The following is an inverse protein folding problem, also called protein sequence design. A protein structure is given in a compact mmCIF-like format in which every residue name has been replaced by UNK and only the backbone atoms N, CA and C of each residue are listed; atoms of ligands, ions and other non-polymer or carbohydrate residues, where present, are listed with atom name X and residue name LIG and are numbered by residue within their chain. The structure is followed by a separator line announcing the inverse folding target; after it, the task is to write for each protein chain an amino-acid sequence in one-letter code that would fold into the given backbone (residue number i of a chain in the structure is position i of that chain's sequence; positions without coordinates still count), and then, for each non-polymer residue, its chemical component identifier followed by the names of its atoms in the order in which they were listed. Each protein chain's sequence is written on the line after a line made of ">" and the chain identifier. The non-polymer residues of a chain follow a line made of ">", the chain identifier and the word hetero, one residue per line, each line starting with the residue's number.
data_IF_959807715360
#
_entry.id   IF_959807715360
#
_cell.length_a   1.000
_cell.length_b   1.000
_cell.length_c   1.000
_cell.angle_alpha   90.00
_cell.angle_beta   90.00
_cell.angle_gamma   90.00
#
_symmetry.space_group_name_H-M   'P 1'
#
loop_
_entity.id
_entity.type
_entity.pdbx_description
1 polymer ?
#
# COMPACT_ATOMS: atom_id res chain seq x y z
N UNK A 1 -12.29 -20.00 4.74
CA UNK A 1 -11.79 -19.14 4.80
C UNK A 1 -12.27 -17.44 4.63
N UNK A 2 -11.94 -16.96 5.22
CA UNK A 2 -12.79 -15.52 5.36
C UNK A 2 -12.81 -15.03 3.74
N UNK A 3 -13.89 -14.14 3.53
CA UNK A 3 -14.15 -13.59 2.46
C UNK A 3 -13.31 -12.31 2.53
N UNK A 4 -12.70 -12.16 1.43
CA UNK A 4 -11.57 -11.13 0.96
C UNK A 4 -12.13 -9.52 1.32
N UNK A 5 -11.78 -8.45 1.17
CA UNK A 5 -11.94 -7.67 1.35
C UNK A 5 -12.56 -6.69 0.05
N UNK A 6 -11.49 -7.44 -0.69
CA UNK A 6 -11.35 -6.99 -2.25
C UNK A 6 -12.26 -7.61 -3.82
N UNK A 7 -12.71 -9.02 -2.52
CA UNK A 7 -13.63 -9.53 -3.34
C UNK A 7 -15.30 -9.04 -2.99
N UNK A 8 -15.54 -8.10 -1.55
CA UNK A 8 -16.55 -7.59 -1.05
C UNK A 8 -16.69 -6.51 -1.94
N UNK A 9 -16.37 -6.15 -2.20
CA UNK A 9 -15.69 -4.55 -2.99
C UNK A 9 -16.31 -4.63 -4.09
N UNK A 10 -15.58 -5.83 -5.41
CA UNK A 10 -15.91 -5.82 -6.15
C UNK A 10 -17.95 -6.17 -6.37
N UNK A 11 -17.81 -7.08 -5.19
CA UNK A 11 -19.19 -7.40 -5.58
C UNK A 11 -20.40 -6.17 -5.57
N UNK A 12 -20.22 -5.38 -4.01
CA UNK A 12 -20.38 -4.07 -4.26
C UNK A 12 -20.80 -3.49 -5.63
N UNK A 13 -19.48 -2.88 -6.14
CA UNK A 13 -19.53 -2.29 -6.85
C UNK A 13 -20.56 -2.76 -8.37
N UNK A 14 -20.49 -4.24 -8.76
CA UNK A 14 -21.34 -5.08 -9.60
C UNK A 14 -22.53 -4.56 -8.72
N UNK A 15 -23.12 -5.04 -7.66
CA UNK A 15 -24.61 -4.86 -7.37
C UNK A 15 -24.97 -3.44 -7.49
N UNK A 16 -24.59 -2.28 -7.11
CA UNK A 16 -24.49 -0.84 -7.06
C UNK A 16 -24.53 -0.69 -9.10
N UNK A 17 -23.79 -1.22 -9.82
CA UNK A 17 -24.02 -1.14 -11.08
C UNK A 17 -25.33 -1.61 -11.37
N UNK A 18 -25.64 -2.83 -11.47
CA UNK A 18 -26.53 -3.76 -12.19
C UNK A 18 -28.02 -3.58 -11.64
N UNK A 19 -28.14 -3.27 -9.94
CA UNK A 19 -29.42 -3.13 -9.72
C UNK A 19 -29.69 -2.00 -9.52
N UNK A 20 -29.10 -0.76 -9.66
CA UNK A 20 -29.62 0.75 -9.23
C UNK A 20 -28.94 1.48 -10.65
N UNK A 21 -28.48 1.05 -11.26
CA UNK A 21 -27.75 1.61 -12.75
C UNK A 21 -26.77 3.24 -12.14
N UNK A 22 -26.28 3.06 -11.35
CA UNK A 22 -25.17 4.10 -10.70
C UNK A 22 -23.88 3.23 -10.90
N UNK A 23 -22.59 3.84 -12.29
CA UNK A 23 -21.63 3.99 -13.08
C UNK A 23 -20.99 4.14 -12.18
N UNK A 24 -19.56 3.63 -12.64
CA UNK A 24 -18.43 4.42 -11.68
C UNK A 24 -17.94 4.95 -12.11
N UNK A 25 -18.41 5.23 -13.33
CA UNK A 25 -17.43 6.67 -14.41
C UNK A 25 -18.19 7.80 -13.90
N UNK A 26 -19.19 7.98 -13.29
CA UNK A 26 -20.24 9.34 -12.90
C UNK A 26 -19.14 9.89 -11.40
N UNK A 27 -18.56 9.18 -10.81
CA UNK A 27 -17.51 9.69 -9.65
C UNK A 27 -15.68 9.66 -9.99
N UNK A 28 -15.88 10.59 -9.09
CA UNK A 28 -13.83 10.97 -9.58
C UNK A 28 -13.45 10.25 -8.78
N UNK A 29 -13.53 9.65 -7.55
CA UNK A 29 -12.93 9.08 -6.94
C UNK A 29 -13.70 7.51 -5.92
N UNK A 30 -13.00 6.65 -5.58
CA UNK A 30 -13.62 5.35 -4.79
C UNK A 30 -12.66 5.62 -3.02
N UNK A 31 -13.59 5.86 -2.25
CA UNK A 31 -12.62 5.95 -0.84
C UNK A 31 -13.39 4.79 -0.10
N UNK A 32 -12.26 4.35 0.27
CA UNK A 32 -12.02 2.81 1.37
C UNK A 32 -12.19 3.09 2.53
N UNK A 33 -12.49 3.03 3.45
CA UNK A 33 -12.35 3.20 4.95
C UNK A 33 -12.95 2.30 5.77
N UNK A 34 -11.94 1.46 6.59
CA UNK A 34 -12.20 0.40 7.82
C UNK A 34 -13.06 1.31 8.81
N UNK A 35 -14.03 0.14 9.45
CA UNK A 35 -15.08 0.78 10.19
C UNK A 35 -14.69 1.14 11.54
N UNK A 36 -13.46 1.01 11.71
CA UNK A 36 -12.57 1.17 13.20
C UNK A 36 -11.94 2.41 13.37
N UNK A 37 -12.05 3.00 11.86
CA UNK A 37 -11.12 4.50 11.72
C UNK A 37 -11.68 5.49 12.08
N UNK A 38 -11.32 6.53 12.56
CA UNK A 38 -11.49 7.78 13.08
C UNK A 38 -10.39 8.87 11.86
N UNK A 39 -11.54 9.05 11.18
CA UNK A 39 -10.23 10.40 10.23
C UNK A 39 -10.58 11.78 10.61
N UNK A 40 -9.44 12.74 10.76
CA UNK A 40 -9.99 13.97 10.72
C UNK A 40 -11.10 15.03 9.50
N UNK A 41 -11.51 15.88 9.85
CA UNK A 41 -12.80 15.97 9.19
C UNK A 41 -12.12 16.51 7.58
N UNK A 42 -10.99 17.16 7.12
CA UNK A 42 -10.41 17.64 6.04
C UNK A 42 -9.48 16.69 5.32
N UNK A 43 -9.45 15.69 5.91
CA UNK A 43 -8.34 13.98 5.79
C UNK A 43 -8.80 14.14 3.54
N UNK A 44 -9.93 13.79 3.52
CA UNK A 44 -10.55 13.51 2.21
C UNK A 44 -10.37 14.76 1.39
N UNK A 45 -10.51 15.91 1.52
CA UNK A 45 -10.09 17.03 1.11
C UNK A 45 -8.87 17.52 0.82
N UNK A 46 -8.00 17.27 1.98
CA UNK A 46 -6.38 17.07 1.66
C UNK A 46 -6.20 16.22 0.60
N UNK A 47 -6.79 14.54 0.36
CA UNK A 47 -6.16 13.91 -0.49
C UNK A 47 -6.76 14.46 -1.72
N UNK A 48 -7.93 14.84 -2.16
CA UNK A 48 -8.40 15.50 -3.26
C UNK A 48 -7.61 16.65 -3.99
N UNK A 49 -6.93 17.35 -2.67
CA UNK A 49 -6.61 19.02 -3.14
C UNK A 49 -5.17 19.03 -3.79
N UNK A 50 -4.17 17.64 -3.52
CA UNK A 50 -3.44 16.73 -4.02
C UNK A 50 -3.64 16.28 -5.59
N UNK A 51 -4.37 15.98 -5.88
CA UNK A 51 -5.26 15.57 -7.15
C UNK A 51 -4.09 13.89 -7.32
N UNK A 52 -4.10 13.47 -6.18
CA UNK A 52 -3.16 12.31 -6.14
C UNK A 52 -4.39 10.82 -6.65
N UNK A 53 -3.97 10.29 -7.48
CA UNK A 53 -4.40 9.41 -8.34
C UNK A 53 -4.91 7.93 -7.12
N UNK A 54 -3.59 7.97 -6.16
CA UNK A 54 -3.70 7.31 -4.97
C UNK A 54 -3.30 7.95 -3.78
N UNK A 55 -4.14 7.80 -2.95
CA UNK A 55 -3.40 8.12 -1.60
C UNK A 55 -4.14 8.15 -0.36
N UNK A 56 -3.95 8.07 1.21
CA UNK A 56 -3.93 8.09 2.32
C UNK A 56 -3.13 6.89 2.80
N UNK A 57 -3.85 6.11 3.52
CA UNK A 57 -3.39 4.57 4.48
C UNK A 57 -4.14 3.96 4.22
N UNK A 58 -3.71 2.05 4.41
CA UNK A 58 -4.65 1.00 4.35
C UNK A 58 -5.58 0.91 4.52
N UNK A 59 -5.57 1.50 5.92
CA UNK A 59 -7.35 1.27 7.22
C UNK A 59 -7.92 2.93 6.12
N UNK A 60 -7.59 3.59 5.51
CA UNK A 60 -8.58 4.94 4.63
C UNK A 60 -8.06 5.69 3.08
N UNK A 61 -8.39 4.25 2.28
CA UNK A 61 -7.49 4.60 1.12
C UNK A 61 -8.36 5.00 -0.20
N UNK A 62 -8.31 6.47 -0.58
CA UNK A 62 -8.62 6.94 -1.75
C UNK A 62 -8.03 6.65 -2.95
N UNK A 63 -8.56 6.31 -4.19
CA UNK A 63 -8.04 5.79 -5.32
C UNK A 63 -9.30 6.41 -6.57
N UNK A 64 -8.61 7.47 -7.36
CA UNK A 64 -9.51 8.29 -8.30
C UNK A 64 -9.57 6.82 -9.54
N UNK A 65 -11.03 7.49 -9.83
CA UNK A 65 -11.65 6.36 -10.92
C UNK A 65 -10.78 6.06 -12.11
N UNK A 66 -10.39 7.46 -12.37
CA UNK A 66 -9.34 6.66 -13.68
C UNK A 66 -8.04 6.32 -13.51
N UNK A 67 -7.86 6.14 -12.69
CA UNK A 67 -6.79 4.90 -12.04
C UNK A 67 -7.37 3.58 -11.74
N UNK A 68 -8.16 3.57 -11.20
CA UNK A 68 -9.28 1.98 -11.04
C UNK A 68 -9.26 1.99 -12.12
N UNK A 69 -9.57 2.57 -13.08
CA UNK A 69 -10.67 2.31 -14.23
C UNK A 69 -9.02 1.27 -15.19
N UNK A 70 -8.41 2.35 -15.47
CA UNK A 70 -7.26 1.95 -16.33
C UNK A 70 -5.76 1.33 -15.61
N UNK A 71 -5.82 1.35 -14.41
CA UNK A 71 -4.54 0.25 -13.72
C UNK A 71 -5.23 -0.62 -13.17
N UNK A 72 -5.99 -1.26 -12.60
CA UNK A 72 -6.55 -1.93 -11.83
C UNK A 72 -8.10 -2.72 -12.74
N UNK A 73 -8.34 -2.18 -14.05
CA UNK A 73 -9.24 -2.97 -14.80
C UNK A 73 -10.59 -2.77 -14.59
N UNK A 74 -10.84 -1.70 -13.51
CA UNK A 74 -12.03 -1.77 -12.79
C UNK A 74 -12.45 -2.52 -11.42
N UNK A 75 -11.46 -3.35 -11.42
CA UNK A 75 -11.10 -4.54 -10.27
C UNK A 75 -10.83 -3.88 -9.25
N UNK A 76 -11.49 -4.14 -8.16
CA UNK A 76 -10.46 -3.99 -6.71
C UNK A 76 -9.77 -5.37 -6.84
N UNK A 77 -8.18 -5.51 -6.06
CA UNK A 77 -7.68 -6.88 -6.14
C UNK A 77 -7.90 -7.28 -5.09
N UNK A 78 -7.69 -9.12 -5.60
CA UNK A 78 -8.10 -9.78 -4.64
C UNK A 78 -6.65 -10.44 -3.84
N UNK A 79 -6.43 -9.80 -2.93
CA UNK A 79 -4.72 -10.71 -2.53
C UNK A 79 -4.75 -10.38 -0.95
N UNK A 80 -3.58 -11.11 -0.39
CA UNK A 80 -3.82 -10.69 0.97
C UNK A 80 -2.93 -9.35 1.48
N UNK A 81 -2.98 -8.17 0.93
CA UNK A 81 -2.75 -7.39 1.00
C UNK A 81 -3.02 -6.25 -0.29
N UNK A 82 -4.24 -6.48 -0.32
CA UNK A 82 -5.07 -5.22 -1.24
C UNK A 82 -4.82 -3.79 -1.42
N UNK A 83 -5.24 -3.33 -0.45
CA UNK A 83 -4.28 -1.85 -0.32
C UNK A 83 -2.81 -1.65 -0.49
N UNK A 84 -2.16 -2.49 -0.48
CA UNK A 84 -0.59 -2.84 -0.60
C UNK A 84 -0.41 -2.82 -1.78
N UNK A 85 -1.37 -3.93 -2.80
CA UNK A 85 -1.19 -4.27 -3.96
C UNK A 85 -1.43 -3.10 -4.89
N UNK A 86 -2.36 -2.11 -4.65
CA UNK A 86 -2.83 -0.45 -5.38
C UNK A 86 -1.82 0.00 -4.73
N UNK A 87 -0.98 0.63 -3.58
CA UNK A 87 0.18 1.38 -3.47
C UNK A 87 1.33 0.76 -4.66
N UNK A 88 1.61 -0.32 -4.58
CA UNK A 88 3.02 -1.24 -5.50
C UNK A 88 2.41 -0.66 -7.24
N UNK A 89 1.27 -0.94 -7.34
CA UNK A 89 1.15 -0.79 -8.50
C UNK A 89 1.56 0.67 -9.48
N UNK A 90 0.39 1.95 -7.92
CA UNK A 90 0.97 2.83 -8.41
C UNK A 90 2.80 3.28 -8.88
N UNK A 91 3.05 2.89 -7.44
CA UNK A 91 4.79 3.06 -7.45
C UNK A 91 4.85 2.74 -8.60
N UNK A 92 4.79 1.49 -9.02
CA UNK A 92 5.54 0.98 -10.51
C UNK A 92 4.90 1.75 -11.78
N UNK A 93 4.17 2.63 -11.77
CA UNK A 93 3.54 3.46 -12.49
C UNK A 93 4.01 5.49 -12.12
N UNK A 94 5.24 5.11 -11.41
CA UNK A 94 5.80 6.46 -10.89
C UNK A 94 5.06 7.16 -10.20
N UNK A 95 3.80 6.96 -9.58
CA UNK A 95 3.07 7.68 -8.60
C UNK A 95 3.03 6.91 -7.44
N UNK A 96 3.57 8.04 -6.51
CA UNK A 96 4.29 8.03 -5.27
C UNK A 96 2.70 8.12 -4.43
N UNK A 97 1.94 7.05 -3.61
CA UNK A 97 0.62 7.62 -2.71
C UNK A 97 0.93 8.46 -2.12
N UNK A 98 0.41 9.75 -1.84
CA UNK A 98 0.48 10.55 -1.13
C UNK A 98 -0.38 10.16 0.17
N UNK A 99 0.52 10.51 1.44
CA UNK A 99 0.12 10.66 2.85
C UNK A 99 -0.72 11.34 3.30
N UNK A 100 -1.95 11.24 4.42
CA UNK A 100 -2.27 12.35 5.52
C UNK A 100 -1.58 12.23 6.68
N UNK A 101 -0.98 13.32 7.11
CA UNK A 101 -0.16 13.20 8.49
C UNK A 101 -0.30 14.40 9.53
N UNK A 102 -1.80 13.85 10.36
CA UNK A 102 -1.72 14.04 11.03
C UNK A 102 -1.56 13.61 12.65
N UNK A 103 -1.70 14.23 13.53
CA UNK A 103 -1.31 13.50 15.17
C UNK A 103 -2.89 13.01 15.36
N UNK A 104 -4.05 13.95 14.91
CA UNK A 104 -5.31 13.20 15.29
C UNK A 104 -5.92 12.00 14.78
N UNK A 105 -5.07 11.36 13.67
CA UNK A 105 -5.25 10.23 12.63
C UNK A 105 -5.86 8.97 13.91
N UNK A 106 -6.60 8.42 14.30
CA UNK A 106 -7.35 7.35 15.09
C UNK A 106 -6.90 6.38 14.26
N UNK A 107 -5.92 5.41 13.93
CA UNK A 107 -5.84 3.61 13.60
C UNK A 107 -5.51 3.38 14.45
N UNK A 108 -6.20 1.69 14.72
CA UNK A 108 -5.77 0.76 15.59
C UNK A 108 -4.82 0.13 15.81
N UNK A 109 -3.99 -0.19 16.38
CA UNK A 109 -2.80 -0.45 16.43
C UNK A 109 -2.71 -1.84 15.73
N UNK A 110 -1.47 -2.24 14.72
CA UNK A 110 -1.22 -3.53 13.76
C UNK A 110 -1.48 -4.68 15.15
N UNK A 111 -2.43 -5.41 15.80
CA UNK A 111 -1.92 -6.90 15.86
C UNK A 111 -1.55 -7.71 15.69
N UNK A 112 -0.33 -8.43 16.06
CA UNK A 112 0.40 -9.11 15.60
C UNK A 112 -0.37 -10.86 14.83
N UNK A 113 -0.25 -10.93 13.57
CA UNK A 113 -0.97 -11.92 13.58
C UNK A 113 0.23 -13.40 12.08
N UNK A 114 0.59 -13.79 12.89
CA UNK A 114 1.80 -14.32 11.74
C UNK A 114 1.74 -15.46 10.41
N UNK A 115 0.39 -15.65 9.93
CA UNK A 115 -0.22 -16.25 8.90
C UNK A 115 -0.11 -14.97 8.01
N UNK A 116 -0.91 -14.12 8.61
CA UNK A 116 -1.12 -12.31 7.74
C UNK A 116 0.30 -12.24 7.31
N UNK A 117 1.34 -11.92 8.32
CA UNK A 117 2.66 -11.17 7.95
C UNK A 117 3.14 -12.56 6.94
N UNK A 118 3.28 -13.84 6.77
CA UNK A 118 3.91 -14.48 6.61
C UNK A 118 3.42 -14.11 4.88
N UNK A 119 1.90 -13.99 4.54
CA UNK A 119 1.46 -13.55 3.53
C UNK A 119 1.75 -12.45 2.93
N UNK A 120 1.95 -11.66 4.16
CA UNK A 120 2.67 -10.23 3.60
C UNK A 120 3.85 -10.49 3.04
N UNK A 121 5.09 -11.51 3.41
CA UNK A 121 6.00 -11.40 2.89
C UNK A 121 6.40 -12.02 1.80
N UNK A 122 4.93 -12.89 1.08
CA UNK A 122 4.79 -13.84 -0.16
C UNK A 122 4.32 -12.43 -1.22
N UNK A 123 3.37 -11.72 -0.39
CA UNK A 123 3.09 -10.12 -1.41
C UNK A 123 4.66 -9.20 -1.83
N UNK A 124 4.92 -9.08 -1.01
CA UNK A 124 6.61 -8.26 -1.00
C UNK A 124 7.54 -8.76 -2.14
N UNK A 125 7.49 -10.18 -2.31
CA UNK A 125 8.14 -11.15 -3.21
C UNK A 125 7.43 -10.82 -4.66
N UNK A 126 6.11 -10.64 -4.59
CA UNK A 126 5.35 -10.94 -6.06
C UNK A 126 5.52 -9.03 -6.35
N UNK A 127 5.60 -8.16 -5.53
CA UNK A 127 5.56 -7.24 -6.06
C UNK A 127 6.98 -6.87 -6.64
N UNK A 128 7.63 -7.51 -6.16
CA UNK A 128 9.53 -7.45 -6.48
C UNK A 128 10.40 -7.02 -5.60
N UNK A 129 9.41 -6.30 -4.06
CA UNK A 129 10.68 -5.41 -3.26
C UNK A 129 11.87 -6.42 -2.94
N UNK A 130 13.39 -5.83 -3.15
CA UNK A 130 14.48 -5.74 -2.79
C UNK A 130 14.85 -6.34 -1.65
N UNK A 131 15.37 -7.69 -1.34
CA UNK A 131 15.59 -8.13 -0.50
C UNK A 131 16.37 -7.21 0.86
N UNK A 132 17.16 -6.45 -0.13
CA UNK A 132 18.03 -5.51 0.76
C UNK A 132 16.93 -4.40 1.27
N UNK A 133 16.17 -3.96 0.91
CA UNK A 133 15.08 -3.47 1.38
C UNK A 133 14.29 -3.42 2.07
N UNK A 134 14.06 -4.93 2.30
CA UNK A 134 12.80 -5.59 3.00
C UNK A 134 13.66 -5.91 4.69
N UNK A 135 15.45 -6.14 4.61
CA UNK A 135 16.11 -5.85 5.74
C UNK A 135 16.44 -4.50 5.93
N UNK A 136 16.27 -2.97 5.27
CA UNK A 136 16.41 -1.93 6.08
C UNK A 136 15.51 -1.71 6.51
N UNK A 137 13.94 -1.85 5.87
CA UNK A 137 12.78 -1.49 6.52
C UNK A 137 12.97 -1.86 8.18
N UNK A 138 13.36 -3.57 8.62
CA UNK A 138 13.55 -3.86 9.22
C UNK A 138 14.37 -3.32 10.83
N UNK A 139 15.69 -2.64 9.78
CA UNK A 139 16.72 -2.15 10.69
C UNK A 139 15.91 -0.43 10.91
N UNK A 140 15.61 0.37 9.93
CA UNK A 140 14.99 1.80 10.18
C UNK A 140 13.35 1.51 11.05
N UNK A 141 12.91 0.77 10.71
CA UNK A 141 11.50 0.97 11.99
C UNK A 141 11.98 0.54 13.18
N UNK A 142 12.87 0.44 13.97
CA UNK A 142 13.51 0.75 15.13
C UNK A 142 14.19 2.10 15.18
N UNK A 143 14.80 2.72 14.43
CA UNK A 143 15.34 3.72 15.07
C UNK A 143 14.12 5.18 14.08
N UNK A 144 13.47 4.70 13.20
CA UNK A 144 12.35 5.81 13.39
C UNK A 144 11.20 5.97 14.25
N UNK A 145 10.72 7.06 14.73
CA UNK A 145 9.76 7.36 15.51
C UNK A 145 8.34 7.46 14.63
N UNK A 146 8.02 5.81 14.76
CA UNK A 146 6.89 5.50 13.60
C UNK A 146 5.63 5.79 14.68
N UNK A 147 4.86 5.86 14.01
CA UNK A 147 2.87 6.05 14.95
C UNK A 147 2.67 4.59 15.30
N UNK A 148 2.19 4.31 16.18
CA UNK A 148 1.17 3.18 16.77
C UNK A 148 0.99 2.43 15.11
N UNK A 149 0.22 2.87 14.76
CA UNK A 149 -0.22 2.05 13.79
C UNK A 149 0.41 1.48 12.40
N UNK A 150 1.87 2.30 12.40
CA UNK A 150 2.87 1.87 11.20
C UNK A 150 4.12 0.77 12.18
N UNK A 151 3.55 1.01 13.69
CA UNK A 151 4.77 -0.03 14.27
C UNK A 151 4.48 -1.78 14.56
N UNK A 152 5.28 -2.37 13.77
CA UNK A 152 5.21 -3.68 13.59
C UNK A 152 6.66 -3.98 14.63
N UNK A 153 5.89 -5.14 15.31
CA UNK A 153 6.83 -6.37 16.38
C UNK A 153 7.94 -6.55 15.30
N UNK A 154 9.05 -7.25 16.20
CA UNK A 154 10.46 -7.94 15.37
C UNK A 154 9.69 -9.12 14.18
N UNK A 155 9.09 -10.15 15.54
CA UNK A 155 8.16 -10.85 14.92
C UNK A 155 7.34 -10.96 13.41
N UNK A 156 6.74 -10.03 13.57
CA UNK A 156 5.86 -9.62 12.40
C UNK A 156 6.94 -9.87 11.28
N UNK A 157 8.24 -8.48 11.08
CA UNK A 157 8.95 -8.31 10.38
C UNK A 157 9.58 -10.42 10.05
N UNK A 158 10.10 -10.59 11.18
CA UNK A 158 10.68 -12.30 10.56
C UNK A 158 10.29 -12.87 10.10
N UNK A 159 8.53 -13.13 10.18
CA UNK A 159 7.46 -13.35 9.11
C UNK A 159 7.45 -13.59 7.76
N UNK A 160 7.54 -11.86 7.69
CA UNK A 160 7.59 -11.23 6.52
C UNK A 160 9.06 -11.73 5.83
N UNK A 161 9.71 -11.71 6.01
CA UNK A 161 11.60 -12.54 5.91
C UNK A 161 11.06 -14.00 4.96
N UNK A 162 10.58 -14.90 6.39
CA UNK A 162 9.95 -15.73 6.33
C UNK A 162 9.13 -16.35 4.35
N UNK A 163 7.97 -15.43 4.44
CA UNK A 163 7.33 -15.59 3.99
C UNK A 163 8.19 -14.77 2.43
N UNK A 164 8.88 -14.07 2.34
CA UNK A 164 9.16 -13.62 0.97
C UNK A 164 10.50 -14.50 0.77
N UNK A 165 10.85 -15.02 1.56
CA UNK A 165 12.51 -16.31 1.20
C UNK A 165 11.03 -17.47 0.88
N UNK A 166 10.30 -17.83 1.22
CA UNK A 166 9.77 -19.32 0.83
C UNK A 166 9.01 -18.90 -0.60
N UNK A 167 8.56 -17.78 -1.26
CA UNK A 167 7.74 -17.45 -2.05
C UNK A 167 9.29 -17.53 -3.39
N UNK A 168 10.34 -17.10 -2.77
CA UNK A 168 11.64 -17.05 -3.67
C UNK A 168 11.98 -18.28 -3.85
N UNK A 169 12.49 -19.54 -3.00
CA UNK A 169 12.71 -20.65 -3.16
C UNK A 169 11.90 -21.34 -3.94
N UNK A 170 10.42 -20.92 -3.81
CA UNK A 170 9.38 -21.72 -4.82
C UNK A 170 8.64 -21.13 -5.94
N UNK A 171 9.84 -19.97 -6.56
CA UNK A 171 9.30 -19.33 -7.40
C UNK A 171 8.04 -19.03 -7.90
N UNK A 172 7.43 -18.34 -6.60
CA UNK A 172 6.26 -18.05 -6.88
C UNK A 172 6.28 -17.39 -7.93
N UNK A 173 5.12 -17.00 -8.95
CA UNK A 173 4.14 -16.11 -9.83
C UNK A 173 4.54 -14.16 -9.56
N UNK A 174 5.76 -13.98 -10.05
CA UNK A 174 5.44 -12.37 -9.53
C UNK A 174 4.44 -11.37 -10.50
N UNK A 175 3.49 -10.47 -9.73
CA UNK A 175 2.93 -9.37 -10.54
C UNK A 175 3.06 -9.09 -11.96
N UNK A 176 2.80 -8.81 -12.76
CA UNK A 176 3.13 -8.50 -13.88
C UNK A 176 3.91 -7.31 -14.00
N UNK A 177 3.50 -6.32 -13.62
CA UNK A 177 4.70 -4.90 -12.68
C UNK A 177 5.99 -5.12 -12.03
N UNK A 178 6.21 -6.06 -11.59
CA UNK A 178 6.91 -5.82 -10.37
C UNK A 178 8.39 -5.89 -11.06
N UNK A 179 9.06 -5.88 -12.15
CA UNK A 179 10.05 -5.29 -12.62
C UNK A 179 10.37 -3.81 -12.43
N UNK A 180 8.81 -2.93 -12.95
CA UNK A 180 8.69 -1.26 -12.86
C UNK A 180 8.57 -0.88 -11.19
N UNK A 181 8.02 -1.52 -10.21
CA UNK A 181 8.11 -2.04 -9.32
C UNK A 181 9.68 -1.65 -8.05
N UNK A 182 10.47 -2.73 -8.67
CA UNK A 182 11.42 -3.15 -8.32
C UNK A 182 12.27 -1.64 -8.66
N UNK A 183 12.32 -1.13 -10.03
CA UNK A 183 12.89 0.03 -10.67
C UNK A 183 12.46 1.10 -10.07
N UNK A 184 11.03 1.39 -9.61
CA UNK A 184 10.75 2.73 -9.41
C UNK A 184 11.30 2.88 -7.32
N UNK A 185 11.01 1.98 -6.83
CA UNK A 185 11.72 1.78 -5.29
C UNK A 185 13.14 2.11 -5.18
N UNK A 186 14.02 1.42 -6.26
CA UNK A 186 15.25 1.22 -5.93
C UNK A 186 15.66 3.18 -6.19
N UNK A 187 15.66 3.58 -7.47
CA UNK A 187 15.70 4.78 -7.94
C UNK A 187 15.26 5.64 -6.67
N UNK A 188 13.74 5.76 -5.95
CA UNK A 188 13.54 6.66 -5.05
C UNK A 188 14.17 6.41 -3.75
N UNK A 189 14.75 5.32 -3.18
CA UNK A 189 15.37 4.83 -2.22
C UNK A 189 17.18 5.66 -2.18
N UNK A 190 17.70 5.34 -3.75
CA UNK A 190 18.46 6.00 -3.98
C UNK A 190 18.95 7.43 -4.03
N UNK A 191 17.88 8.44 -4.44
CA UNK A 191 17.43 9.38 -4.67
C UNK A 191 17.64 9.84 -3.08
N UNK A 192 17.20 9.49 -1.78
CA UNK A 192 16.90 9.81 -0.78
C UNK A 192 17.82 9.96 -0.07
N UNK A 193 18.63 8.31 0.27
CA UNK A 193 20.22 8.15 0.28
C UNK A 193 21.06 9.25 -0.64
N UNK A 194 21.10 9.82 -1.55
CA UNK A 194 21.80 10.36 -1.97
C UNK A 194 21.66 12.15 -1.78
N UNK A 195 20.10 12.32 -1.44
CA UNK A 195 19.95 13.81 -0.83
C UNK A 195 20.69 13.79 0.99
N UNK A 196 20.62 12.37 1.52
CA UNK A 196 21.09 12.73 3.08
C UNK A 196 22.33 12.88 2.82
N UNK A 197 23.45 11.76 1.76
CA UNK A 197 24.66 11.87 1.59
C UNK A 197 24.94 13.35 1.58
N UNK A 198 24.05 14.33 0.64
CA UNK A 198 24.86 15.60 0.07
C UNK A 198 24.34 16.62 1.40
N UNK A 199 23.26 16.13 2.33
CA UNK A 199 22.84 17.25 3.32
C UNK A 199 24.46 17.26 4.59
N UNK A 200 24.80 15.78 4.57
CA UNK A 200 25.80 15.90 5.44
C UNK A 200 27.34 16.08 5.46
N UNK A 201 27.30 16.06 3.56
CA UNK A 201 28.60 16.60 3.10
C UNK A 201 28.60 18.04 2.99
N UNK A 202 27.48 18.83 3.50
CA UNK A 202 27.35 20.40 3.35
C UNK A 202 27.08 20.88 1.33
N UNK A 203 27.06 20.16 1.05
CA UNK A 203 26.54 20.46 -0.82
C UNK A 203 25.23 20.88 -0.96
N UNK A 204 24.58 21.91 -0.85
CA UNK A 204 23.11 22.17 -1.21
C UNK A 204 23.04 22.59 -2.86
#
# INVERSE_FOLDING_TARGET
>A
MPVRIGFSINVALRIINDNYGIRLLDFDYIFKVDCDVALPKDYVLFLISRKAPVGGIGAALLISVPFFVKALKAKYPISHCDDGYIFALSISKGIWPESYHAENLLVPPVIFDYKREFAYGVEYYKWGLSPVMLLIVLILSRFVGLRPHEKRSIKAHIHNIAGYMWAFLHRVERYHFWRDYRRMRNRHFAEKVLKLVFYFAGIT
#
